data_IF_180604928682
#
_entry.id   IF_180604928682
#
_cell.length_a   1.000
_cell.length_b   1.000
_cell.length_c   1.000
_cell.angle_alpha   90.00
_cell.angle_beta   90.00
_cell.angle_gamma   90.00
#
_symmetry.space_group_name_H-M   'P 1'
#
loop_
_entity.id
_entity.type
_entity.pdbx_description
1 polymer ?
#
# COMPACT_ATOMS: atom_id res chain seq x y z
N UNK A 1 18.78 4.95 27.73
CA UNK A 1 17.75 4.40 26.70
C UNK A 1 18.55 5.16 25.47
N UNK A 2 18.20 6.04 25.65
CA UNK A 2 18.55 6.69 23.68
C UNK A 2 19.84 6.00 22.89
N UNK A 3 20.88 5.53 23.92
CA UNK A 3 22.01 4.90 23.14
C UNK A 3 22.06 3.16 22.69
N UNK A 4 20.86 2.27 23.50
CA UNK A 4 20.82 1.56 22.55
C UNK A 4 19.80 1.77 21.01
N UNK A 5 19.27 2.19 21.56
CA UNK A 5 18.35 2.77 19.84
C UNK A 5 19.61 3.26 18.79
N UNK A 6 20.61 3.87 18.94
CA UNK A 6 21.78 4.19 18.12
C UNK A 6 22.24 2.76 17.49
N UNK A 7 21.98 2.03 18.66
CA UNK A 7 23.15 0.26 18.20
C UNK A 7 22.62 -0.28 16.84
N UNK A 8 20.78 -0.66 17.25
CA UNK A 8 20.26 -0.72 16.15
C UNK A 8 19.91 -0.27 15.12
N UNK A 9 20.17 1.58 14.88
CA UNK A 9 20.41 1.81 13.64
C UNK A 9 21.51 1.56 12.73
N UNK A 10 22.80 1.23 13.57
CA UNK A 10 23.90 0.57 12.63
C UNK A 10 23.67 -0.82 12.54
N UNK A 11 22.48 -1.45 12.63
CA UNK A 11 22.56 -2.80 12.28
C UNK A 11 21.83 -3.05 10.63
N UNK A 12 22.63 -3.71 9.72
CA UNK A 12 22.35 -3.71 8.46
C UNK A 12 21.22 -4.26 8.13
N UNK A 13 20.78 -5.35 8.97
CA UNK A 13 19.33 -5.91 9.21
C UNK A 13 18.10 -5.09 9.04
N UNK A 14 18.04 -4.08 10.08
CA UNK A 14 17.47 -3.19 10.41
C UNK A 14 17.02 -2.11 9.44
N UNK A 15 17.97 -2.34 8.95
CA UNK A 15 18.14 -1.26 7.51
C UNK A 15 17.72 -1.83 6.08
N UNK A 16 17.79 -3.27 6.24
CA UNK A 16 17.17 -4.27 5.13
C UNK A 16 16.11 -4.23 5.15
N UNK A 17 15.18 -4.90 6.41
CA UNK A 17 14.15 -4.88 6.70
C UNK A 17 13.11 -3.42 6.61
N UNK A 18 13.33 -2.08 6.94
CA UNK A 18 12.96 -0.72 6.49
C UNK A 18 12.88 -0.80 5.10
N UNK A 19 14.09 -0.86 4.09
CA UNK A 19 13.74 -1.26 2.85
C UNK A 19 12.85 -2.30 2.41
N UNK A 20 12.93 -3.27 2.53
CA UNK A 20 11.45 -4.18 2.92
C UNK A 20 10.40 -3.92 3.03
N UNK A 21 10.07 -3.18 4.11
CA UNK A 21 8.89 -2.44 4.39
C UNK A 21 8.43 -1.75 3.51
N UNK A 22 9.53 -0.39 2.80
CA UNK A 22 8.81 0.74 1.56
C UNK A 22 8.41 -0.13 0.20
N UNK A 23 9.06 -1.31 -0.03
CA UNK A 23 9.77 -1.77 -1.08
C UNK A 23 7.66 -2.17 -1.26
N UNK A 24 7.49 -3.27 -0.17
CA UNK A 24 6.55 -4.07 0.04
C UNK A 24 5.08 -2.70 -0.17
N UNK A 25 5.40 -1.76 0.64
CA UNK A 25 3.93 -0.78 0.98
C UNK A 25 4.14 -0.26 -1.07
N UNK A 26 5.58 -0.06 -1.14
CA UNK A 26 5.21 0.77 -2.51
C UNK A 26 4.68 -0.08 -3.80
N UNK A 27 4.75 -1.61 -3.23
CA UNK A 27 4.10 -2.46 -4.74
C UNK A 27 2.49 -2.43 -4.60
N UNK A 28 2.20 -2.64 -3.37
CA UNK A 28 0.61 -3.03 -3.30
C UNK A 28 -0.12 -1.60 -3.18
N UNK A 29 0.78 0.05 -2.96
CA UNK A 29 0.28 0.92 -3.30
C UNK A 29 -0.15 1.05 -4.64
N UNK A 30 1.08 0.74 -5.27
CA UNK A 30 1.80 1.10 -6.75
C UNK A 30 0.53 -0.10 -7.95
N UNK A 31 -0.02 -1.08 -7.23
CA UNK A 31 -0.60 -2.30 -7.94
C UNK A 31 -2.23 -1.58 -7.75
N UNK A 32 -2.42 -0.63 -6.52
CA UNK A 32 -3.85 -0.50 -6.78
C UNK A 32 -4.04 0.66 -7.59
N UNK A 33 -2.89 1.85 -7.57
CA UNK A 33 -3.18 2.95 -8.22
C UNK A 33 -3.11 2.70 -9.87
N UNK A 34 -2.39 1.22 -10.71
CA UNK A 34 -2.99 1.04 -11.64
C UNK A 34 -4.16 0.57 -11.82
N UNK A 35 -4.82 -0.18 -10.66
CA UNK A 35 -5.61 -0.98 -11.19
C UNK A 35 -7.03 -0.20 -11.81
N UNK A 36 -6.75 1.15 -10.49
CA UNK A 36 -7.87 1.76 -10.30
C UNK A 36 -7.61 3.33 -11.58
N UNK A 37 -6.19 3.35 -11.92
CA UNK A 37 -6.57 4.14 -13.33
C UNK A 37 -6.77 3.25 -15.09
N UNK A 38 -6.44 1.62 -14.52
CA UNK A 38 -7.34 1.14 -15.54
C UNK A 38 -8.72 1.16 -15.44
N UNK A 39 -9.54 1.24 -15.00
CA UNK A 39 -10.42 0.82 -14.74
C UNK A 39 -11.37 2.18 -14.62
N UNK A 40 -10.64 3.83 -15.02
CA UNK A 40 -11.00 4.92 -15.09
C UNK A 40 -11.68 5.38 -13.65
N UNK A 41 -11.77 4.44 -12.18
CA UNK A 41 -12.48 4.58 -11.09
C UNK A 41 -11.13 5.90 -10.21
N UNK A 42 -11.62 7.57 -10.75
CA UNK A 42 -10.85 8.30 -10.24
C UNK A 42 -11.22 9.08 -8.85
N UNK A 43 -12.57 8.17 -8.14
CA UNK A 43 -12.30 8.29 -6.90
C UNK A 43 -11.65 6.92 -5.77
N UNK A 44 -11.37 6.47 -6.30
CA UNK A 44 -10.76 5.38 -6.35
C UNK A 44 -8.92 5.48 -5.97
N UNK A 45 -8.62 6.48 -7.51
CA UNK A 45 -7.46 6.73 -7.38
C UNK A 45 -6.84 7.89 -6.69
N UNK A 46 -7.98 8.66 -6.30
CA UNK A 46 -7.62 9.60 -5.33
C UNK A 46 -7.89 8.94 -3.75
N UNK A 47 -8.36 8.65 -3.76
CA UNK A 47 -8.72 7.49 -2.33
C UNK A 47 -7.12 6.89 -1.83
N UNK A 48 -6.63 6.48 -2.99
CA UNK A 48 -5.83 5.53 -2.53
C UNK A 48 -4.32 6.38 -2.15
N UNK A 49 -4.51 8.06 -2.97
CA UNK A 49 -3.25 8.35 -3.11
C UNK A 49 -3.56 9.49 -1.90
N UNK A 50 -4.75 9.94 -1.41
CA UNK A 50 -4.71 10.30 0.23
C UNK A 50 -4.45 9.46 1.14
N UNK A 51 -4.88 8.65 1.12
CA UNK A 51 -5.01 7.37 2.16
C UNK A 51 -3.77 6.41 2.70
N UNK A 52 -3.10 7.39 2.84
CA UNK A 52 -1.13 5.71 3.87
C UNK A 52 -1.65 5.09 3.67
N UNK A 53 -2.55 3.47 3.76
CA UNK A 53 -2.65 2.68 4.21
C UNK A 53 -2.32 0.94 4.40
N UNK A 54 -0.94 1.45 4.11
CA UNK A 54 -0.84 -0.06 4.39
C UNK A 54 -0.78 -0.80 3.42
N UNK A 55 -1.02 -0.99 2.23
CA UNK A 55 -1.95 -2.00 1.10
C UNK A 55 -3.31 -2.44 1.56
N UNK A 56 -3.97 -1.78 2.27
CA UNK A 56 -5.65 -2.05 3.32
C UNK A 56 -7.13 -2.27 1.58
N UNK A 57 -6.33 -0.63 1.54
CA UNK A 57 -6.86 -0.06 0.12
C UNK A 57 -7.70 -0.82 -1.09
N UNK A 58 -6.26 -1.19 -1.43
CA UNK A 58 -6.28 -2.44 -2.78
C UNK A 58 -7.33 -3.50 -2.24
N UNK A 59 -7.23 -4.13 -1.01
CA UNK A 59 -8.19 -5.33 -0.96
C UNK A 59 -9.59 -5.00 -0.65
N UNK A 60 -9.83 -3.66 -0.15
CA UNK A 60 -11.44 -2.97 -0.11
C UNK A 60 -11.82 -2.71 -1.44
N UNK A 61 -10.66 -2.40 -2.53
CA UNK A 61 -11.32 -2.00 -3.62
C UNK A 61 -12.05 -3.26 -4.53
N UNK A 62 -10.82 -4.12 -4.26
CA UNK A 62 -11.33 -5.99 -4.98
C UNK A 62 -12.49 -5.90 -4.50
N UNK A 63 -13.16 -5.71 -3.14
CA UNK A 63 -14.19 -5.70 -2.09
C UNK A 63 -15.56 -5.50 -2.75
N UNK A 64 -15.35 -3.75 -3.08
CA UNK A 64 -16.43 -3.69 -3.16
C UNK A 64 -16.37 -3.62 -4.85
N UNK A 65 -15.74 -3.70 -5.81
CA UNK A 65 -15.53 -3.98 -7.69
C UNK A 65 -16.36 -5.27 -7.44
N UNK A 66 -16.31 -5.93 -6.62
CA UNK A 66 -16.84 -7.89 -6.70
C UNK A 66 -18.87 -7.81 -7.03
N UNK A 67 -18.96 -6.61 -6.16
CA UNK A 67 -20.79 -6.46 -6.70
C UNK A 67 -21.55 -6.02 -7.91
N UNK A 68 -20.69 -5.34 -8.85
CA UNK A 68 -21.22 -4.57 -10.12
C UNK A 68 -21.60 -6.17 -11.32
N UNK A 69 -21.19 -7.55 -10.64
CA UNK A 69 -22.12 -8.36 -11.69
C UNK A 69 -23.19 -9.19 -11.32
N UNK A 70 -24.40 -7.68 -10.81
CA UNK A 70 -25.78 -8.45 -11.16
C UNK A 70 -25.95 -8.16 -11.96
N UNK A 71 -26.00 -8.94 -13.47
CA UNK A 71 -26.98 -8.42 -14.67
C UNK A 71 -28.14 -7.85 -14.67
N UNK A 72 -28.53 -7.28 -15.24
CA UNK A 72 -29.87 -6.87 -15.27
C UNK A 72 -30.41 -8.20 -16.77
#
# INVERSE_FOLDING_TARGET
MIGMTLLSYQNPAFMAFVIALVLWELLWKGVGLWKAARNDDKYWFIAILIINTLGILPILYIYIFRKNKKGI
#
